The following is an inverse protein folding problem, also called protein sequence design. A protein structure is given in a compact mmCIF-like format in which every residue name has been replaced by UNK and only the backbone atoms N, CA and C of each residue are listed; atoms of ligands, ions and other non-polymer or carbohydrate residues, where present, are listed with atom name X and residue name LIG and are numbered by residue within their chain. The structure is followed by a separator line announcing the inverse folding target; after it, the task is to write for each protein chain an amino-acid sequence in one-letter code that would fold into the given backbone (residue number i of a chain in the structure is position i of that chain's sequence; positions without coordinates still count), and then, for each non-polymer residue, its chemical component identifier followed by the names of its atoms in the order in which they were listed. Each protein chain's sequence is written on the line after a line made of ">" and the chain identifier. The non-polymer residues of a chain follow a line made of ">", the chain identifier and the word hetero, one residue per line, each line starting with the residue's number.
data_IF_988841056122
#
_entry.id   IF_988841056122
#
_cell.length_a   1.000
_cell.length_b   1.000
_cell.length_c   1.000
_cell.angle_alpha   90.00
_cell.angle_beta   90.00
_cell.angle_gamma   90.00
#
_symmetry.space_group_name_H-M   'P 1'
#
loop_
_entity.id
_entity.type
_entity.pdbx_description
1 polymer ?
#
# COMPACT_ATOMS: atom_id res chain seq x y z
N UNK A 1 -7.79 19.61 9.24
CA UNK A 1 -7.10 19.36 8.05
C UNK A 1 -7.09 17.86 8.40
N UNK A 2 -7.87 16.67 7.83
CA UNK A 2 -7.72 16.02 7.62
C UNK A 2 -7.12 14.43 7.45
N UNK A 3 -5.80 14.62 8.54
CA UNK A 3 -5.20 13.72 7.87
C UNK A 3 -5.80 12.23 7.62
N UNK A 4 -5.17 11.61 6.53
CA UNK A 4 -5.99 10.43 6.33
C UNK A 4 -5.05 9.39 7.76
N UNK A 5 -6.87 8.76 8.14
CA UNK A 5 -6.45 7.21 9.04
C UNK A 5 -5.64 6.21 9.05
N UNK A 6 -4.44 5.54 9.68
CA UNK A 6 -3.84 4.77 9.28
C UNK A 6 -4.86 4.00 8.89
N UNK A 7 -6.15 3.89 9.09
CA UNK A 7 -6.66 2.67 9.06
C UNK A 7 -7.40 2.60 7.33
N UNK A 8 -7.22 3.80 7.18
CA UNK A 8 -7.39 4.13 5.23
C UNK A 8 -6.18 3.53 4.05
N UNK A 9 -5.18 4.44 4.83
CA UNK A 9 -3.86 3.49 4.36
C UNK A 9 -3.67 2.07 4.70
N UNK A 10 -3.67 1.62 5.51
CA UNK A 10 -3.90 0.29 5.31
C UNK A 10 -4.62 -0.37 4.85
N UNK A 11 -6.00 0.08 4.56
CA UNK A 11 -7.39 -0.69 3.69
C UNK A 11 -6.63 -0.81 2.38
N UNK A 12 -6.08 0.60 2.01
CA UNK A 12 -5.56 0.67 0.58
C UNK A 12 -4.32 0.05 0.33
N UNK A 13 -3.57 -0.13 1.13
CA UNK A 13 -2.27 -1.38 0.71
C UNK A 13 -2.72 -2.28 0.52
N UNK A 14 -3.57 -2.75 1.92
CA UNK A 14 -4.23 -4.23 2.01
C UNK A 14 -4.80 -4.84 0.28
N UNK A 15 -5.65 -3.74 -0.37
CA UNK A 15 -6.65 -4.24 -1.68
C UNK A 15 -5.28 -4.20 -2.63
N UNK A 16 -4.37 -3.32 -2.51
CA UNK A 16 -3.05 -3.51 -3.20
C UNK A 16 -2.53 -4.83 -3.49
N UNK A 17 -2.05 -4.97 -1.82
CA UNK A 17 -1.47 -6.06 -1.73
C UNK A 17 -2.28 -7.59 -2.65
N UNK A 18 -3.71 -7.48 -1.82
CA UNK A 18 -4.49 -8.76 -2.48
C UNK A 18 -4.03 -8.92 -4.05
N UNK A 19 -4.32 -7.68 -4.65
CA UNK A 19 -4.32 -7.65 -6.22
C UNK A 19 -3.14 -8.24 -6.81
N UNK A 20 -2.15 -7.48 -6.24
CA UNK A 20 -0.74 -7.71 -6.99
C UNK A 20 -0.75 -9.64 -6.30
N UNK A 21 -0.91 -10.19 -5.73
CA UNK A 21 -0.52 -11.50 -4.91
C UNK A 21 -1.52 -12.38 -5.87
N UNK A 22 -2.62 -11.88 -6.41
CA UNK A 22 -3.50 -12.44 -7.10
C UNK A 22 -3.32 -12.53 -8.34
N UNK A 23 -2.74 -11.82 -8.85
CA UNK A 23 -2.04 -11.52 -10.36
C UNK A 23 -0.64 -12.40 -10.24
N UNK A 24 -0.08 -11.84 -9.14
CA UNK A 24 1.42 -13.25 -9.20
C UNK A 24 1.15 -14.55 -9.06
N UNK A 25 -0.21 -15.13 -8.36
CA UNK A 25 0.09 -16.49 -8.27
C UNK A 25 -1.17 -17.19 -9.46
N UNK A 26 -1.68 -16.28 -10.67
CA UNK A 26 -1.86 -16.74 -11.54
C UNK A 26 -0.64 -16.67 -12.75
N UNK A 27 -0.04 -15.74 -12.93
CA UNK A 27 1.04 -15.50 -13.68
C UNK A 27 2.31 -16.31 -13.63
N UNK A 28 2.56 -16.71 -12.18
CA UNK A 28 3.51 -17.62 -11.98
C UNK A 28 3.65 -18.85 -11.15
N UNK A 29 2.43 -19.26 -10.51
CA UNK A 29 2.28 -20.73 -10.14
C UNK A 29 3.14 -20.77 -8.72
N UNK A 30 3.37 -20.08 -8.02
CA UNK A 30 4.50 -19.61 -6.91
C UNK A 30 4.19 -20.17 -5.87
N UNK A 31 4.70 -20.86 -5.00
CA UNK A 31 4.13 -21.45 -3.89
C UNK A 31 3.99 -20.37 -2.84
N UNK A 32 2.93 -21.14 -1.95
CA UNK A 32 2.07 -19.81 -0.66
C UNK A 32 3.42 -19.12 -0.20
N UNK A 33 4.50 -19.51 0.43
CA UNK A 33 5.82 -19.13 1.29
C UNK A 33 6.11 -17.80 0.51
N UNK A 34 6.17 -18.22 -0.48
CA UNK A 34 6.82 -16.52 -1.55
C UNK A 34 6.13 -15.59 -2.26
N UNK A 35 4.36 -16.34 -1.86
CA UNK A 35 3.57 -15.60 -2.41
C UNK A 35 3.21 -14.41 -0.62
N UNK A 36 3.50 -15.26 -0.32
CA UNK A 36 3.33 -14.48 1.59
C UNK A 36 4.21 -13.80 2.23
N UNK A 37 5.45 -13.46 1.40
CA UNK A 37 6.51 -12.99 1.64
C UNK A 37 6.49 -11.29 0.48
N UNK A 38 6.11 -11.48 -0.89
CA UNK A 38 5.72 -11.08 -1.43
C UNK A 38 4.49 -10.11 -1.27
N UNK A 39 3.48 -10.53 -0.17
CA UNK A 39 2.25 -10.10 -0.26
C UNK A 39 2.65 -8.92 1.20
N UNK A 40 3.88 -9.35 1.74
CA UNK A 40 4.66 -8.58 3.01
C UNK A 40 4.76 -7.60 2.55
N UNK A 41 5.64 -7.24 1.80
CA UNK A 41 6.40 -6.56 1.05
C UNK A 41 5.66 -5.71 0.23
N UNK A 42 4.60 -6.05 -0.59
CA UNK A 42 3.86 -5.14 -1.28
C UNK A 42 3.07 -4.47 -0.31
N UNK A 43 2.35 -4.74 0.40
CA UNK A 43 1.43 -4.30 1.96
C UNK A 43 2.62 -2.83 2.55
N UNK A 44 3.42 -3.69 2.76
CA UNK A 44 4.51 -2.52 3.91
C UNK A 44 4.56 -1.44 2.84
N UNK A 45 5.33 -1.66 1.75
CA UNK A 45 5.37 -0.88 1.15
C UNK A 45 4.71 0.26 0.41
N UNK A 46 3.62 -0.13 0.46
CA UNK A 46 2.84 0.16 -0.27
C UNK A 46 1.52 1.15 0.54
N UNK A 47 1.65 0.70 1.55
CA UNK A 47 1.01 1.23 2.52
C UNK A 47 1.57 2.53 3.77
N UNK A 48 2.80 2.32 3.48
CA UNK A 48 3.93 3.27 4.32
C UNK A 48 4.37 4.01 3.26
N UNK A 49 4.36 3.90 1.92
CA UNK A 49 4.47 4.77 0.86
C UNK A 49 3.34 5.23 0.49
N UNK A 50 2.26 5.17 0.56
CA UNK A 50 0.62 5.76 0.76
C UNK A 50 0.92 6.56 1.45
N UNK A 51 0.95 6.62 2.50
CA UNK A 51 1.16 7.27 4.19
C UNK A 51 2.01 8.78 3.63
N UNK A 52 3.12 8.33 3.34
CA UNK A 52 4.78 9.38 3.12
C UNK A 52 4.00 10.10 2.17
N UNK A 53 3.47 9.89 0.90
CA UNK A 53 3.21 10.22 -0.22
C UNK A 53 1.95 11.34 -0.08
N UNK A 54 0.66 10.77 0.96
CA UNK A 54 -0.74 11.82 1.54
C UNK A 54 0.13 12.89 2.29
N UNK A 55 1.03 12.54 3.16
CA UNK A 55 1.40 13.42 4.29
C UNK A 55 2.31 14.44 3.71
N UNK A 56 3.14 14.09 2.49
CA UNK A 56 3.80 15.24 1.63
C UNK A 56 2.98 16.22 0.83
N UNK A 57 2.20 15.58 0.29
CA UNK A 57 0.76 16.23 -0.44
C UNK A 57 0.02 17.17 0.44
N UNK A 58 -0.54 16.71 2.03
CA UNK A 58 -1.18 17.73 2.89
C UNK A 58 -0.18 18.42 3.21
N UNK A 59 1.06 18.64 3.13
CA UNK A 59 2.23 19.56 3.44
C UNK A 59 2.01 20.38 2.27
N UNK A 60 2.06 19.77 1.01
CA UNK A 60 2.14 20.76 -0.38
C UNK A 60 0.66 21.43 -0.12
N UNK A 61 -0.26 21.69 0.12
CA UNK A 61 -1.56 21.60 -0.07
C UNK A 61 -1.56 23.15 1.04
N UNK A 62 -0.58 22.83 2.33
CA UNK A 62 -0.94 23.83 3.53
C UNK A 62 0.12 24.95 3.10
N UNK A 63 1.12 24.57 2.47
CA UNK A 63 1.79 25.87 1.97
C UNK A 63 1.64 26.90 0.81
N UNK A 64 0.33 26.66 0.30
CA UNK A 64 -0.26 27.41 -0.50
C UNK A 64 -1.57 28.44 -0.02
N UNK A 65 -1.35 28.80 1.38
CA UNK A 65 -1.84 30.41 1.53
C UNK A 65 -0.63 30.89 2.21
#
# INVERSE_FOLDING_TARGET
>A
MRTISWSQASVAGLLYAMVMCAWVYYDRGLGFDALSIRFAIYFVAFTVGFRFLMNALAKRQSGRD
#
